data_IF_868861918472
#
_entry.id   IF_868861918472
#
_cell.length_a   1.000
_cell.length_b   1.000
_cell.length_c   1.000
_cell.angle_alpha   90.00
_cell.angle_beta   90.00
_cell.angle_gamma   90.00
#
_symmetry.space_group_name_H-M   'P 1'
#
loop_
_entity.id
_entity.type
_entity.pdbx_description
1 polymer ?
#
# COMPACT_ATOMS: atom_id res chain seq x y z
N UNK A 1 -42.72 28.66 -55.76
CA UNK A 1 -41.48 27.72 -55.53
C UNK A 1 -41.44 26.76 -54.67
N UNK A 2 -41.50 25.90 -54.72
CA UNK A 2 -39.87 24.86 -54.63
C UNK A 2 -39.76 25.73 -52.72
N UNK A 3 -39.59 24.30 -52.25
CA UNK A 3 -39.72 22.68 -52.41
C UNK A 3 -39.72 21.89 -50.73
N UNK A 4 -40.23 20.53 -51.08
CA UNK A 4 -39.86 19.49 -50.29
C UNK A 4 -40.38 19.32 -48.42
N UNK A 5 -41.54 18.59 -48.25
CA UNK A 5 -41.43 17.33 -47.95
C UNK A 5 -40.23 16.75 -46.81
N UNK A 6 -40.50 16.04 -45.66
CA UNK A 6 -40.99 15.10 -45.29
C UNK A 6 -42.20 14.86 -44.17
N UNK A 7 -42.28 14.04 -44.08
CA UNK A 7 -43.35 13.18 -42.70
C UNK A 7 -42.33 11.79 -42.41
N UNK A 8 -41.78 12.23 -41.15
CA UNK A 8 -41.87 9.92 -40.83
C UNK A 8 -42.33 10.20 -38.91
N UNK A 9 -42.99 9.11 -39.57
CA UNK A 9 -43.78 8.68 -37.77
C UNK A 9 -42.49 8.01 -37.18
N UNK A 10 -42.36 7.90 -36.08
CA UNK A 10 -41.87 7.06 -35.21
C UNK A 10 -42.39 6.73 -34.10
N UNK A 11 -42.95 5.47 -34.01
CA UNK A 11 -43.50 4.81 -32.70
C UNK A 11 -42.59 3.69 -32.05
N UNK A 12 -42.64 3.37 -30.92
CA UNK A 12 -41.73 2.72 -30.09
C UNK A 12 -40.43 2.10 -30.27
N UNK A 13 -39.64 2.34 -29.39
CA UNK A 13 -38.98 1.16 -28.54
C UNK A 13 -38.20 1.97 -27.11
N UNK A 14 -38.16 1.35 -26.37
CA UNK A 14 -37.80 1.88 -24.77
C UNK A 14 -36.33 1.15 -24.76
N UNK A 15 -35.54 2.20 -24.23
CA UNK A 15 -34.22 1.45 -23.33
C UNK A 15 -34.51 2.31 -22.31
N UNK A 16 -34.87 1.21 -21.29
CA UNK A 16 -34.16 1.85 -20.10
C UNK A 16 -32.88 1.51 -19.88
N UNK A 17 -31.97 2.29 -20.06
CA UNK A 17 -30.58 2.14 -19.46
C UNK A 17 -30.68 2.30 -18.23
N UNK A 18 -30.96 1.11 -17.04
CA UNK A 18 -30.87 1.17 -16.36
C UNK A 18 -29.41 0.16 -16.09
N UNK A 19 -28.47 1.48 -16.29
CA UNK A 19 -27.16 1.21 -16.28
C UNK A 19 -27.37 0.62 -14.22
N UNK A 20 -26.99 -0.12 -13.77
CA UNK A 20 -26.02 -0.44 -12.17
C UNK A 20 -25.82 0.60 -12.31
N UNK A 21 -25.78 1.43 -11.66
CA UNK A 21 -24.79 2.46 -10.70
C UNK A 21 -24.71 1.82 -9.95
N UNK A 22 -24.25 1.09 -10.28
CA UNK A 22 -23.34 0.55 -8.61
C UNK A 22 -22.74 1.35 -7.68
N UNK A 23 -23.32 1.49 -6.38
CA UNK A 23 -22.80 2.28 -5.41
C UNK A 23 -21.24 2.22 -5.44
N UNK A 24 -20.07 3.33 -5.75
CA UNK A 24 -19.21 3.05 -5.53
C UNK A 24 -18.44 2.69 -4.29
N UNK A 25 -18.00 1.05 -4.35
CA UNK A 25 -17.69 0.49 -3.23
C UNK A 25 -16.03 1.01 -2.71
N UNK A 26 -16.23 2.36 -1.95
CA UNK A 26 -15.62 3.14 -1.29
C UNK A 26 -15.63 3.10 0.23
N UNK A 27 -15.72 1.28 0.19
CA UNK A 27 -15.10 0.85 1.58
C UNK A 27 -13.78 0.67 2.04
N UNK A 28 -13.77 2.33 1.73
CA UNK A 28 -12.63 2.69 3.29
C UNK A 28 -11.16 1.58 3.31
N UNK A 29 -10.16 0.93 2.62
CA UNK A 29 -9.81 -0.15 3.26
C UNK A 29 -8.33 -0.66 2.40
N UNK A 30 -7.71 -1.47 3.22
CA UNK A 30 -6.46 -1.86 2.53
C UNK A 30 -5.66 -3.37 2.81
N UNK A 31 -4.98 -3.94 1.91
CA UNK A 31 -4.74 -5.52 2.31
C UNK A 31 -3.03 -5.11 2.17
N UNK A 32 -2.55 -5.26 3.69
CA UNK A 32 -1.15 -5.73 3.76
C UNK A 32 -0.60 -7.04 4.26
N UNK A 33 0.56 -7.46 2.95
CA UNK A 33 0.89 -9.06 3.43
C UNK A 33 2.38 -9.06 2.66
N UNK A 34 3.32 -9.75 4.08
CA UNK A 34 4.82 -9.54 4.21
C UNK A 34 5.20 -11.11 4.27
N UNK A 35 5.58 -11.83 2.78
CA UNK A 35 6.24 -12.72 2.99
C UNK A 35 7.58 -13.21 2.78
N UNK A 36 8.76 -14.30 3.36
CA UNK A 36 10.05 -14.27 2.72
C UNK A 36 9.98 -15.23 1.34
N UNK A 37 10.32 -14.62 0.29
CA UNK A 37 10.28 -15.23 -0.88
C UNK A 37 11.90 -16.71 -0.91
N UNK A 38 10.80 -17.15 -0.78
CA UNK A 38 11.46 -18.98 -0.57
C UNK A 38 12.20 -19.16 -2.16
N UNK A 39 11.90 -18.54 -2.97
CA UNK A 39 12.87 -18.61 -4.47
C UNK A 39 13.98 -17.81 -4.68
N UNK A 40 14.02 -16.76 -3.71
CA UNK A 40 15.65 -15.90 -3.94
C UNK A 40 16.98 -16.58 -3.48
N UNK A 41 17.64 -16.54 -4.79
CA UNK A 41 19.13 -17.38 -4.59
C UNK A 41 19.86 -16.88 -3.87
N UNK A 42 19.96 -16.07 -2.83
CA UNK A 42 21.11 -14.97 -2.31
C UNK A 42 21.09 -15.10 -0.89
N UNK A 43 19.83 -15.89 -0.26
CA UNK A 43 19.28 -15.98 0.66
C UNK A 43 18.64 -14.79 1.63
N UNK A 44 17.35 -14.93 1.76
CA UNK A 44 15.86 -14.66 1.66
C UNK A 44 16.24 -12.98 1.37
N UNK A 45 15.24 -13.17 0.59
CA UNK A 45 14.45 -11.77 0.25
C UNK A 45 13.29 -11.78 0.63
N UNK A 46 12.61 -10.74 1.24
CA UNK A 46 11.02 -10.60 1.60
C UNK A 46 10.33 -9.66 0.59
N UNK A 47 9.23 -9.77 0.45
CA UNK A 47 8.17 -9.26 -0.44
C UNK A 47 6.93 -8.77 0.15
N UNK A 48 7.16 -7.68 0.72
CA UNK A 48 5.62 -6.79 1.25
C UNK A 48 4.61 -6.37 -0.06
N UNK A 49 3.82 -6.50 0.02
CA UNK A 49 2.53 -6.01 -0.70
C UNK A 49 1.50 -5.48 -0.10
N UNK A 50 1.16 -4.08 -0.70
CA UNK A 50 0.14 -3.52 -0.03
C UNK A 50 -0.59 -2.93 -1.40
N UNK A 51 -2.50 -3.25 -1.14
CA UNK A 51 -3.37 -3.29 -1.95
C UNK A 51 -3.93 -2.12 -1.56
N UNK A 52 -4.78 -1.37 -1.71
CA UNK A 52 -5.62 -0.12 -1.79
C UNK A 52 -7.28 -0.86 -2.30
N UNK A 53 -8.03 -0.30 -1.73
CA UNK A 53 -9.32 -0.65 -1.92
C UNK A 53 -10.20 0.03 -3.23
N UNK A 54 -9.00 1.29 -3.65
CA UNK A 54 -8.96 1.88 -4.98
C UNK A 54 -8.13 1.72 -6.19
N UNK A 55 -7.18 0.40 -5.53
CA UNK A 55 -6.20 -0.34 -6.34
C UNK A 55 -5.09 0.53 -6.65
N UNK A 56 -4.45 1.05 -5.81
CA UNK A 56 -3.06 1.42 -6.01
C UNK A 56 -2.34 -0.27 -5.15
N UNK A 57 -1.53 -0.75 -5.83
CA UNK A 57 -0.87 -1.98 -5.49
C UNK A 57 1.11 -1.86 -5.38
N UNK A 58 1.16 -1.48 -4.32
CA UNK A 58 2.68 -1.66 -3.87
C UNK A 58 3.42 -2.71 -3.60
N UNK A 59 4.63 -2.87 -4.36
CA UNK A 59 5.30 -4.45 -4.28
C UNK A 59 6.81 -3.69 -3.39
N UNK A 60 6.94 -3.76 -2.44
CA UNK A 60 8.32 -3.94 -1.53
C UNK A 60 9.23 -5.16 -1.45
N UNK A 61 10.45 -5.20 -2.20
CA UNK A 61 11.16 -6.22 -1.97
C UNK A 61 12.49 -5.50 -1.35
N UNK A 62 12.53 -6.84 0.04
CA UNK A 62 13.15 -6.25 0.74
C UNK A 62 14.86 -7.51 1.39
N UNK A 63 16.02 -7.18 1.24
CA UNK A 63 17.00 -8.28 1.87
C UNK A 63 16.70 -8.66 3.25
N UNK A 64 16.93 -9.54 3.83
CA UNK A 64 16.59 -9.85 4.91
C UNK A 64 17.74 -9.66 6.08
N UNK A 65 18.87 -8.66 5.59
CA UNK A 65 19.83 -7.87 6.54
C UNK A 65 19.28 -6.50 6.98
N UNK A 66 17.92 -5.85 5.94
CA UNK A 66 17.78 -4.73 6.62
C UNK A 66 16.51 -4.46 5.62
N UNK A 67 15.73 -5.17 6.95
CA UNK A 67 14.09 -4.73 6.89
C UNK A 67 13.54 -3.25 6.62
N UNK A 68 14.78 -2.45 6.31
CA UNK A 68 14.39 -0.82 6.49
C UNK A 68 14.23 -0.71 4.69
N UNK A 69 15.44 -1.59 4.13
CA UNK A 69 15.68 -0.78 3.11
C UNK A 69 15.07 -1.93 2.20
N UNK A 70 14.24 -1.83 1.17
CA UNK A 70 13.54 -2.45 0.09
C UNK A 70 15.07 -2.43 -1.37
N UNK A 71 15.21 -3.10 -1.56
CA UNK A 71 16.03 -3.39 -2.55
C UNK A 71 15.50 -2.96 -3.60
N UNK A 72 14.19 -3.26 -4.35
CA UNK A 72 13.08 -2.27 -5.21
C UNK A 72 11.66 -1.98 -4.49
N UNK A 73 11.01 -0.76 -5.26
CA UNK A 73 9.97 -0.55 -5.04
C UNK A 73 9.06 -0.29 -6.39
N UNK A 74 7.98 -0.73 -6.57
CA UNK A 74 7.11 -0.70 -7.18
C UNK A 74 5.46 -0.60 -7.22
N UNK A 75 4.74 0.14 -7.87
CA UNK A 75 3.53 1.53 -7.61
C UNK A 75 3.10 1.16 -8.75
N UNK A 76 1.68 0.16 -9.04
CA UNK A 76 0.89 -0.32 -10.25
C UNK A 76 -0.44 0.17 -9.65
N UNK A 77 -0.98 0.86 -10.87
CA UNK A 77 -3.17 0.37 -10.94
C UNK A 77 -3.45 -0.85 -11.78
N UNK A 78 -3.92 -1.26 -10.43
CA UNK A 78 -4.30 -2.46 -11.13
C UNK A 78 -6.30 -2.36 -11.13
N UNK A 79 -6.66 -3.03 -12.11
CA UNK A 79 -7.98 -2.84 -12.73
C UNK A 79 -9.22 -3.33 -11.19
N UNK A 80 -10.39 -2.62 -11.13
CA UNK A 80 -11.13 -2.80 -9.99
C UNK A 80 -11.59 -4.64 -9.84
N UNK A 81 -11.73 -4.77 -11.06
CA UNK A 81 -12.04 -6.22 -10.95
C UNK A 81 -10.88 -7.18 -10.27
N UNK A 82 -9.77 -7.01 -10.65
CA UNK A 82 -8.86 -8.03 -9.71
C UNK A 82 -9.02 -7.48 -8.30
N UNK A 83 -9.28 -6.27 -7.80
CA UNK A 83 -8.99 -5.54 -6.45
C UNK A 83 -10.03 -6.19 -5.61
N UNK A 84 -11.45 -6.33 -6.79
CA UNK A 84 -12.79 -6.80 -6.24
C UNK A 84 -12.24 -8.67 -6.04
N UNK A 85 -12.16 -9.34 -6.63
CA UNK A 85 -11.86 -10.98 -6.59
C UNK A 85 -10.50 -11.18 -5.81
N UNK A 86 -10.07 -10.17 -5.45
CA UNK A 86 -9.84 -10.78 -4.04
C UNK A 86 -10.03 -10.20 -3.04
N UNK A 87 -10.94 -8.99 -2.85
CA UNK A 87 -11.38 -8.40 -1.83
C UNK A 87 -12.34 -9.32 -1.21
N UNK A 88 -13.44 -9.90 -2.30
CA UNK A 88 -14.06 -11.56 -1.97
C UNK A 88 -13.28 -12.46 -1.40
N UNK A 89 -12.09 -12.60 -1.12
CA UNK A 89 -11.71 -14.28 -0.48
C UNK A 89 -11.27 -13.56 0.91
N UNK A 90 -11.37 -12.22 0.90
CA UNK A 90 -10.72 -11.84 2.58
C UNK A 90 -11.44 -11.80 3.79
N UNK A 91 -12.51 -11.95 3.48
CA UNK A 91 -13.47 -12.20 4.41
C UNK A 91 -13.22 -13.43 5.45
N UNK A 92 -13.31 -14.66 4.66
CA UNK A 92 -13.48 -16.29 5.38
C UNK A 92 -11.96 -15.80 6.38
N UNK A 93 -11.08 -15.32 5.67
CA UNK A 93 -9.48 -15.60 6.48
C UNK A 93 -9.26 -15.21 7.25
N UNK A 94 -9.94 -13.93 7.26
CA UNK A 94 -9.93 -12.75 8.45
C UNK A 94 -10.89 -12.80 9.53
N UNK A 95 -11.87 -14.06 8.94
CA UNK A 95 -13.32 -14.25 9.65
C UNK A 95 -12.74 -14.63 11.59
N UNK A 96 -11.60 -15.24 11.78
CA UNK A 96 -11.33 -15.54 13.11
C UNK A 96 -10.09 -15.11 13.72
N UNK A 97 -10.20 -14.52 14.61
CA UNK A 97 -8.75 -13.87 15.75
C UNK A 97 -7.69 -15.28 15.93
N UNK A 98 -6.46 -15.25 15.34
CA UNK A 98 -5.89 -16.27 15.83
C UNK A 98 -4.33 -15.28 16.51
N UNK A 99 -4.43 -15.95 17.65
CA UNK A 99 -3.14 -15.37 18.58
C UNK A 99 -2.60 -16.62 18.27
N UNK A 100 -1.30 -16.31 17.70
CA UNK A 100 0.03 -16.85 17.38
C UNK A 100 0.94 -16.62 17.76
N UNK A 101 1.65 -17.78 18.17
CA UNK A 101 3.25 -18.40 18.74
C UNK A 101 3.93 -19.33 17.21
N UNK A 102 4.21 -18.58 16.43
CA UNK A 102 5.32 -19.00 15.63
C UNK A 102 6.65 -18.42 15.38
N UNK A 103 7.54 -19.26 15.45
CA UNK A 103 9.15 -18.75 15.69
C UNK A 103 9.57 -19.07 14.24
N UNK A 104 9.10 -19.23 13.46
CA UNK A 104 9.55 -19.48 12.13
C UNK A 104 8.87 -19.79 10.66
N UNK A 105 7.67 -18.78 10.80
CA UNK A 105 6.74 -18.84 10.00
C UNK A 105 7.46 -18.24 8.87
N UNK A 106 7.29 -18.18 7.19
CA UNK A 106 7.72 -17.79 6.03
C UNK A 106 6.75 -16.46 6.01
N UNK A 107 5.85 -16.02 6.86
CA UNK A 107 5.05 -14.92 6.47
C UNK A 107 5.11 -14.23 8.21
N UNK A 108 5.43 -13.00 8.13
CA UNK A 108 5.54 -12.03 9.47
C UNK A 108 4.30 -10.94 9.84
N UNK A 109 3.76 -10.60 8.79
CA UNK A 109 2.53 -9.87 9.14
C UNK A 109 1.73 -9.93 8.15
N UNK A 110 0.69 -9.98 8.44
CA UNK A 110 -0.85 -9.85 7.59
C UNK A 110 -1.58 -9.09 8.18
N UNK A 111 -2.42 -8.04 7.29
CA UNK A 111 -3.40 -7.08 8.15
C UNK A 111 -4.62 -6.78 7.03
N UNK A 112 -5.67 -6.25 7.44
CA UNK A 112 -7.14 -6.36 6.31
C UNK A 112 -7.90 -5.06 7.12
N UNK A 113 -7.62 -3.78 6.82
CA UNK A 113 -8.43 -3.08 7.08
C UNK A 113 -9.62 -3.01 6.22
N UNK A 114 -10.99 -2.85 6.40
CA UNK A 114 -12.04 -3.14 5.82
C UNK A 114 -12.85 -1.86 6.64
N UNK A 115 -13.80 -1.09 5.95
CA UNK A 115 -15.63 -0.57 6.98
C UNK A 115 -14.73 -0.08 8.25
N UNK A 116 -13.06 0.70 8.51
CA UNK A 116 -12.87 1.03 9.26
C UNK A 116 -12.31 -0.34 10.76
N UNK A 117 -12.28 -1.57 10.38
CA UNK A 117 -12.53 -2.28 11.21
C UNK A 117 -11.10 -2.85 10.91
N UNK A 118 -9.61 -3.03 11.45
CA UNK A 118 -8.47 -3.64 11.09
C UNK A 118 -9.03 -5.24 12.18
N UNK A 119 -8.38 -6.01 10.98
CA UNK A 119 -8.17 -7.16 11.56
C UNK A 119 -6.96 -7.52 11.34
N UNK A 120 -6.00 -8.60 12.10
CA UNK A 120 -4.53 -9.05 11.69
C UNK A 120 -4.11 -10.81 11.91
N UNK A 121 -4.07 -11.37 11.17
CA UNK A 121 -3.82 -12.61 10.89
C UNK A 121 -2.12 -12.62 10.77
N UNK A 122 -1.95 -12.93 12.17
CA UNK A 122 -1.01 -13.98 12.66
C UNK A 122 -0.72 -15.27 11.80
N UNK A 123 0.23 -15.46 11.16
CA UNK A 123 0.43 -16.69 10.22
C UNK A 123 1.25 -17.69 10.58
N UNK A 124 1.73 -17.80 11.82
CA UNK A 124 1.66 -18.48 12.37
C UNK A 124 1.08 -19.84 12.77
N UNK A 125 -0.13 -19.71 12.90
CA UNK A 125 -0.86 -20.89 12.87
C UNK A 125 -1.85 -20.99 11.20
N UNK A 126 -1.47 -20.15 10.72
CA UNK A 126 -2.18 -20.48 9.17
C UNK A 126 -1.23 -21.74 8.19
N UNK A 127 0.13 -21.97 8.59
CA UNK A 127 0.33 -23.39 7.85
C UNK A 127 0.43 -24.20 8.83
N UNK A 128 -0.61 -24.37 9.98
CA UNK A 128 -1.00 -25.29 10.59
C UNK A 128 -2.59 -25.90 10.09
N UNK A 129 -3.45 -25.20 9.24
CA UNK A 129 -4.33 -25.09 8.47
C UNK A 129 -4.35 -25.17 7.10
N UNK A 130 -3.55 -26.06 6.61
CA UNK A 130 -3.21 -26.45 5.01
C UNK A 130 -3.89 -25.77 4.23
N UNK A 131 -5.56 -25.39 4.39
CA UNK A 131 -6.87 -25.15 3.30
C UNK A 131 -6.79 -23.47 3.56
N UNK A 132 -6.74 -23.03 5.01
CA UNK A 132 -6.25 -21.78 4.86
C UNK A 132 -4.56 -21.10 4.24
N UNK A 133 -3.88 -21.93 4.83
CA UNK A 133 -2.71 -21.60 4.65
C UNK A 133 -2.29 -21.36 2.40
N UNK A 134 -3.15 -22.83 1.81
CA UNK A 134 -2.98 -22.39 0.22
C UNK A 134 -3.99 -21.09 -0.09
N UNK A 135 -4.94 -21.01 0.44
CA UNK A 135 -5.81 -19.69 -0.06
C UNK A 135 -5.27 -18.18 0.50
N UNK A 136 -4.29 -17.90 1.38
CA UNK A 136 -3.07 -17.05 1.21
C UNK A 136 -1.95 -16.48 0.75
N UNK A 137 -1.16 -17.99 0.09
CA UNK A 137 -0.61 -18.37 -0.81
C UNK A 137 -0.99 -17.57 -2.08
N UNK A 138 -2.17 -18.45 -2.28
CA UNK A 138 -2.66 -18.13 -3.56
C UNK A 138 -3.03 -16.50 -3.54
N UNK A 139 -3.29 -15.45 -2.83
CA UNK A 139 -3.39 -13.93 -2.36
C UNK A 139 -1.97 -13.61 -3.33
N UNK A 140 -1.20 -13.94 -2.46
CA UNK A 140 -0.17 -13.44 -2.35
C UNK A 140 0.72 -13.86 -4.40
N UNK A 141 0.32 -14.74 -4.40
CA UNK A 141 0.86 -15.19 -5.74
C UNK A 141 -0.22 -14.37 -6.87
N UNK A 142 -1.38 -14.17 -6.23
CA UNK A 142 -2.28 -13.42 -7.09
C UNK A 142 -1.91 -11.71 -6.90
N UNK A 143 -1.28 -11.20 -6.11
CA UNK A 143 -0.60 -10.05 -5.92
C UNK A 143 0.92 -10.05 -6.73
N UNK A 144 1.29 -10.73 -6.25
CA UNK A 144 2.59 -11.05 -7.35
C UNK A 144 2.54 -10.87 -8.73
N UNK A 145 1.23 -11.70 -9.67
CA UNK A 145 0.88 -11.74 -11.07
C UNK A 145 0.50 -10.50 -11.23
N UNK A 146 0.11 -10.12 -10.14
CA UNK A 146 -0.85 -8.29 -10.58
C UNK A 146 0.43 -7.39 -10.70
N UNK A 147 1.45 -7.42 -9.49
CA UNK A 147 2.58 -6.45 -10.05
C UNK A 147 3.61 -7.14 -11.29
N UNK A 148 3.93 -8.17 -11.29
CA UNK A 148 4.49 -8.54 -12.61
C UNK A 148 4.24 -8.48 -13.97
N UNK A 149 2.90 -8.10 -13.67
CA UNK A 149 1.88 -7.75 -15.03
C UNK A 149 1.59 -6.91 -15.18
N UNK A 150 1.50 -5.53 -14.48
CA UNK A 150 1.54 -4.00 -14.55
C UNK A 150 2.63 -3.75 -14.96
N UNK A 151 2.44 -2.00 -15.38
CA UNK A 151 3.56 -1.45 -15.31
C UNK A 151 3.44 -0.58 -14.61
N UNK A 152 5.01 0.00 -13.86
CA UNK A 152 4.97 0.42 -12.95
C UNK A 152 4.10 2.16 -13.50
N UNK A 153 3.90 2.90 -12.25
CA UNK A 153 3.46 4.16 -12.24
C UNK A 153 4.24 4.97 -12.83
N UNK A 154 4.39 6.19 -13.59
CA UNK A 154 4.99 6.93 -13.79
C UNK A 154 4.85 8.21 -12.57
N UNK A 155 4.05 8.45 -12.32
CA UNK A 155 3.59 9.18 -10.88
C UNK A 155 4.37 8.93 -9.78
N UNK A 156 4.56 10.11 -8.95
CA UNK A 156 4.91 9.93 -7.65
C UNK A 156 4.57 9.07 -6.58
N UNK A 157 5.50 8.41 -5.83
CA UNK A 157 4.98 7.66 -4.70
C UNK A 157 6.02 8.09 -3.44
N UNK A 158 5.06 8.14 -2.08
CA UNK A 158 6.15 8.95 -1.48
C UNK A 158 5.95 7.47 0.15
N UNK A 159 6.62 6.67 0.63
CA UNK A 159 6.43 5.97 1.83
C UNK A 159 7.45 6.89 3.01
N UNK A 160 6.79 7.05 4.28
CA UNK A 160 7.43 8.04 5.42
C UNK A 160 7.09 7.01 6.36
N UNK A 161 8.64 6.30 7.21
CA UNK A 161 8.43 5.62 8.49
C UNK A 161 9.33 6.99 9.66
N UNK A 162 8.73 6.72 10.64
CA UNK A 162 9.48 7.30 11.65
C UNK A 162 9.45 6.38 12.99
N UNK A 163 9.91 6.35 14.36
CA UNK A 163 10.02 6.20 15.18
C UNK A 163 9.83 7.53 16.58
N UNK A 164 8.93 7.45 17.00
CA UNK A 164 8.94 8.65 18.43
C UNK A 164 9.31 8.05 19.92
N UNK A 165 10.02 8.74 20.39
CA UNK A 165 10.52 8.77 21.80
C UNK A 165 9.32 8.15 22.78
N UNK A 166 9.03 6.92 22.79
CA UNK A 166 8.93 5.55 23.78
C UNK A 166 8.49 4.56 22.93
N UNK A 167 8.82 4.82 21.70
CA UNK A 167 9.19 2.74 20.85
C UNK A 167 7.52 2.54 19.36
N UNK A 168 7.01 3.42 19.67
CA UNK A 168 5.99 3.12 18.59
C UNK A 168 6.52 3.40 17.05
N UNK A 169 6.07 2.81 16.25
CA UNK A 169 6.63 2.90 14.84
C UNK A 169 5.38 2.83 14.36
N UNK A 170 5.22 4.71 13.30
CA UNK A 170 4.37 4.92 12.14
C UNK A 170 4.49 4.78 11.08
N UNK A 171 3.98 4.37 9.57
CA UNK A 171 4.13 4.42 8.44
C UNK A 171 2.97 5.05 8.01
N UNK A 172 3.96 5.11 6.90
CA UNK A 172 2.54 6.27 6.06
C UNK A 172 2.98 5.89 4.01
N UNK A 173 1.65 5.72 3.72
CA UNK A 173 2.20 5.53 2.28
C UNK A 173 1.20 6.39 1.74
N UNK A 174 2.08 7.58 0.41
CA UNK A 174 1.20 8.22 -0.57
C UNK A 174 0.89 7.88 -1.49
N UNK A 175 0.07 8.20 -2.09
CA UNK A 175 -0.72 7.45 -3.59
C UNK A 175 -0.88 8.81 -4.43
N UNK A 176 -0.23 8.55 -6.05
CA UNK A 176 -0.70 9.85 -6.88
C UNK A 176 -2.46 10.52 -6.73
N UNK A 177 -3.14 9.88 -6.58
CA UNK A 177 -4.71 10.19 -6.17
C UNK A 177 -5.42 10.91 -5.09
N UNK A 178 -4.08 11.09 -4.02
CA UNK A 178 -4.53 11.64 -3.12
C UNK A 178 -4.78 10.51 -1.78
N UNK A 179 -4.81 8.95 -2.02
CA UNK A 179 -4.76 8.55 -1.52
C UNK A 179 -3.68 8.30 -0.29
N UNK A 180 -3.62 8.32 0.89
CA UNK A 180 -2.96 7.82 1.94
C UNK A 180 -3.40 6.55 2.68
N UNK A 181 -2.33 5.81 3.01
CA UNK A 181 -2.57 4.31 4.27
C UNK A 181 -1.48 4.90 5.33
N UNK A 182 -1.68 4.48 6.30
CA UNK A 182 -1.23 4.90 7.95
C UNK A 182 -1.28 3.91 8.45
N UNK A 183 -0.05 2.97 9.30
CA UNK A 183 0.16 1.87 9.97
C UNK A 183 0.85 2.26 11.29
N UNK A 184 0.13 1.95 12.50
CA UNK A 184 1.05 1.96 13.39
C UNK A 184 1.19 1.15 14.28
N UNK A 185 2.75 0.96 14.80
CA UNK A 185 3.06 -0.73 15.58
C UNK A 185 3.75 -0.15 16.99
N UNK A 186 3.72 -1.51 17.65
CA UNK A 186 4.27 -1.31 18.98
C UNK A 186 5.83 -1.97 18.94
N UNK A 187 6.04 -1.05 20.21
CA UNK A 187 7.26 -2.18 20.30
C UNK A 187 7.98 -3.63 20.37
N UNK A 188 8.91 -4.13 19.76
CA UNK A 188 9.29 -5.60 20.34
C UNK A 188 8.67 -6.10 18.62
N UNK A 189 7.67 -6.71 19.11
CA UNK A 189 6.76 -7.53 17.83
C UNK A 189 6.50 -6.93 16.96
N UNK A 190 6.37 -5.96 16.26
CA UNK A 190 5.49 -5.18 15.08
C UNK A 190 4.18 -5.37 15.19
N UNK A 191 3.46 -5.84 16.17
CA UNK A 191 2.31 -5.21 16.16
C UNK A 191 1.64 -4.44 16.05
N UNK A 192 0.44 -4.27 14.85
CA UNK A 192 0.04 -3.58 14.47
C UNK A 192 -1.00 -2.82 15.66
N UNK A 193 -0.90 -1.64 16.08
CA UNK A 193 -1.53 -0.80 17.22
C UNK A 193 -2.92 -0.39 16.38
N UNK A 194 -2.80 0.79 15.55
CA UNK A 194 -3.87 1.47 14.71
C UNK A 194 -3.32 1.15 13.33
N UNK A 195 -4.45 1.16 12.67
CA UNK A 195 -4.27 1.72 10.89
C UNK A 195 -5.60 2.01 10.25
N UNK A 196 -5.44 3.21 9.65
CA UNK A 196 -6.20 4.06 8.51
C UNK A 196 -5.96 3.78 7.10
N UNK A 197 -6.99 3.85 5.66
CA UNK A 197 -6.72 4.64 4.71
C UNK A 197 -7.62 6.00 5.09
N UNK A 198 -7.22 6.80 4.14
CA UNK A 198 -8.10 7.75 3.45
C UNK A 198 -7.82 8.61 2.43
N UNK A 199 -8.28 9.55 1.59
CA UNK A 199 -8.58 10.24 0.20
C UNK A 199 -8.14 12.03 1.18
N UNK A 200 -6.82 12.35 0.93
CA UNK A 200 -6.57 14.10 0.87
C UNK A 200 -6.12 14.28 0.02
N UNK A 201 -6.18 15.09 -1.36
CA UNK A 201 -5.48 15.54 -2.53
C UNK A 201 -4.53 16.85 -2.27
N UNK A 202 -5.56 17.52 -1.47
CA UNK A 202 -4.80 18.93 -0.98
C UNK A 202 -3.53 18.19 -0.14
N UNK A 203 -3.54 17.76 0.95
CA UNK A 203 -2.53 17.53 1.59
C UNK A 203 -1.29 16.62 1.22
N UNK A 204 -1.64 15.21 0.34
CA UNK A 204 -0.98 14.75 -0.77
C UNK A 204 -0.30 15.41 -1.95
N UNK A 205 -0.92 16.52 -2.50
CA UNK A 205 -0.31 16.89 -2.97
C UNK A 205 0.68 18.33 -2.51
N UNK A 206 0.45 18.51 -1.33
CA UNK A 206 1.96 19.50 -0.35
C UNK A 206 2.68 18.70 -0.17
N UNK A 207 2.70 17.19 -0.07
CA UNK A 207 4.18 16.20 0.08
C UNK A 207 4.77 16.12 -1.10
N UNK A 208 4.13 16.20 -2.36
CA UNK A 208 4.58 16.00 -3.83
C UNK A 208 5.26 16.81 -4.26
N UNK A 209 4.66 18.27 -3.96
CA UNK A 209 5.39 19.54 -4.41
C UNK A 209 6.81 20.22 -3.59
N UNK A 210 6.59 18.97 -2.75
CA UNK A 210 8.12 18.94 -1.22
C UNK A 210 8.97 18.51 -1.68
N UNK A 211 8.81 17.50 -2.78
CA UNK A 211 9.77 16.77 -3.57
C UNK A 211 10.49 17.14 -4.90
N UNK A 212 11.90 17.45 -4.80
CA UNK A 212 12.66 17.65 -6.27
C UNK A 212 13.33 16.87 -6.44
N UNK A 213 13.27 17.08 -7.83
CA UNK A 213 14.00 15.96 -8.74
C UNK A 213 15.86 15.22 -8.21
N UNK A 214 16.20 16.34 -7.16
CA UNK A 214 17.62 16.34 -6.55
C UNK A 214 17.32 14.93 -5.72
N UNK A 215 16.19 14.76 -5.25
CA UNK A 215 16.42 13.49 -4.11
C UNK A 215 16.62 12.00 -4.94
N UNK A 216 16.26 12.33 -6.52
CA UNK A 216 16.64 11.06 -6.90
C UNK A 216 18.13 11.08 -7.80
N UNK A 217 19.02 11.99 -6.75
CA UNK A 217 20.44 12.17 -7.41
C UNK A 217 21.44 12.02 -6.37
N UNK A 218 20.92 12.67 -4.80
CA UNK A 218 21.69 12.75 -3.95
C UNK A 218 20.81 12.39 -2.84
N UNK A 219 21.07 10.95 -2.08
CA UNK A 219 20.58 10.38 -1.15
C UNK A 219 20.97 11.26 -0.07
N UNK A 220 20.74 12.81 0.00
CA UNK A 220 21.92 13.13 1.98
C UNK A 220 20.92 13.30 2.71
N UNK A 221 20.67 12.42 3.34
CA UNK A 221 20.96 12.56 4.63
C UNK A 221 20.31 13.39 5.66
N UNK A 222 19.32 13.13 6.58
CA UNK A 222 18.65 14.14 7.43
C UNK A 222 18.85 13.99 9.22
N UNK A 223 19.32 14.89 9.62
CA UNK A 223 19.11 14.82 11.59
C UNK A 223 17.79 15.05 11.80
N UNK A 224 17.63 13.46 12.38
CA UNK A 224 16.48 13.70 13.57
C UNK A 224 16.23 14.69 14.15
N UNK A 225 14.52 14.71 14.78
CA UNK A 225 13.93 15.69 15.78
C UNK A 225 14.43 15.20 16.97
N UNK A 226 14.75 15.90 18.35
CA UNK A 226 15.20 15.04 18.80
C UNK A 226 13.64 14.07 20.04
N UNK A 227 13.04 14.21 19.07
CA UNK A 227 11.37 13.76 19.65
C UNK A 227 11.51 11.88 18.90
N UNK A 228 12.47 12.02 18.02
CA UNK A 228 12.18 10.49 17.13
C UNK A 228 13.77 9.77 17.68
N UNK A 229 14.15 8.16 17.66
CA UNK A 229 14.51 7.16 17.58
C UNK A 229 15.35 6.61 16.01
N UNK A 230 14.45 6.67 15.17
CA UNK A 230 14.12 6.34 13.67
C UNK A 230 13.28 7.19 12.54
N UNK A 231 13.73 6.99 11.74
CA UNK A 231 13.27 7.35 10.44
C UNK A 231 13.49 7.03 9.22
N UNK A 232 12.78 6.75 8.06
CA UNK A 232 12.99 6.76 6.98
C UNK A 232 12.23 7.24 6.04
N UNK A 233 12.40 7.25 4.65
CA UNK A 233 11.43 7.92 3.93
C UNK A 233 12.16 7.03 2.11
N UNK A 234 11.02 6.68 1.55
CA UNK A 234 11.43 6.23 0.06
C UNK A 234 10.53 7.13 -0.86
N UNK A 235 10.88 7.28 -1.72
CA UNK A 235 10.35 8.25 -2.90
C UNK A 235 11.10 7.81 -4.37
N UNK A 236 9.36 6.88 -5.11
CA UNK A 236 9.45 6.13 -6.21
C UNK A 236 8.71 6.97 -7.43
N UNK A 237 9.15 6.98 -8.85
CA UNK A 237 8.70 7.90 -9.59
C UNK A 237 8.84 7.06 -10.88
N UNK A 238 7.97 6.16 -11.78
CA UNK A 238 8.80 5.58 -12.52
C UNK A 238 10.03 4.47 -12.16
N UNK A 239 10.94 4.25 -12.78
CA UNK A 239 11.91 3.71 -13.04
C UNK A 239 13.16 4.33 -11.88
N UNK A 240 12.63 5.81 -11.01
CA UNK A 240 13.47 6.39 -10.42
C UNK A 240 13.53 6.37 -8.98
N UNK A 241 14.01 5.64 -7.91
CA UNK A 241 13.40 5.05 -6.57
C UNK A 241 14.81 6.01 -5.85
N UNK A 242 14.59 6.44 -5.01
CA UNK A 242 15.09 7.13 -3.68
C UNK A 242 14.72 6.53 -2.40
N UNK A 243 15.77 5.96 -1.19
CA UNK A 243 15.85 5.36 -0.69
C UNK A 243 17.07 6.09 0.65
N UNK A 244 16.03 6.67 1.26
CA UNK A 244 16.44 7.64 2.44
C UNK A 244 16.47 6.91 3.67
N UNK A 245 17.54 7.53 3.97
CA UNK A 245 17.54 6.42 5.76
C UNK A 245 18.23 7.28 6.86
N UNK A 246 17.44 7.99 7.68
CA UNK A 246 17.86 9.12 8.21
C UNK A 246 18.05 8.76 10.26
N UNK A 247 19.07 8.66 10.06
CA UNK A 247 19.84 9.68 11.39
C UNK A 247 21.36 10.28 10.44
N UNK A 248 21.79 11.07 10.34
CA UNK A 248 22.64 12.44 9.98
C UNK A 248 21.94 12.92 8.78
N UNK A 249 22.53 14.26 8.40
CA UNK A 249 21.90 15.12 7.40
C UNK A 249 22.58 15.67 6.06
N UNK A 250 22.13 16.64 4.81
CA UNK A 250 20.71 17.19 5.08
C UNK A 250 20.01 17.26 3.35
N UNK A 251 19.09 16.91 3.61
CA UNK A 251 18.04 17.38 1.88
C UNK A 251 16.85 16.96 2.00
N UNK A 252 16.01 15.60 2.58
CA UNK A 252 14.79 15.24 2.76
C UNK A 252 14.20 15.90 3.98
N UNK A 253 14.73 16.58 4.84
CA UNK A 253 14.91 17.51 6.27
C UNK A 253 13.57 17.78 6.42
N UNK A 254 13.23 18.71 5.00
CA UNK A 254 12.47 19.67 4.95
C UNK A 254 10.87 18.75 4.72
N UNK A 255 10.64 17.79 4.29
CA UNK A 255 9.39 17.07 3.54
C UNK A 255 9.10 16.23 4.58
N UNK A 256 10.47 15.45 5.76
CA UNK A 256 10.23 14.82 7.13
C UNK A 256 9.64 15.71 8.00
N UNK A 257 10.53 17.13 8.56
CA UNK A 257 9.58 17.80 9.00
C UNK A 257 8.09 17.79 8.79
N UNK A 258 7.78 18.65 7.66
CA UNK A 258 6.96 19.31 7.07
C UNK A 258 5.75 17.42 7.80
N UNK A 259 6.04 16.91 7.26
CA UNK A 259 4.97 15.11 7.31
C UNK A 259 4.91 14.59 8.81
N UNK A 260 6.00 14.83 9.28
CA UNK A 260 6.00 14.82 11.22
C UNK A 260 5.28 15.84 11.44
N UNK A 261 5.64 17.00 11.40
CA UNK A 261 4.73 18.47 11.97
C UNK A 261 3.22 18.15 11.62
N UNK A 262 2.68 18.10 10.07
CA UNK A 262 1.26 18.32 9.84
C UNK A 262 0.31 16.85 9.50
N UNK A 263 0.91 15.49 10.17
CA UNK A 263 0.51 14.52 10.17
C UNK A 263 0.56 13.77 11.49
N UNK A 264 1.15 14.39 12.48
CA UNK A 264 0.86 13.95 14.20
C UNK A 264 -0.28 13.75 14.47
#
# INVERSE_FOLDING_TARGET
MRSFFWIVVFLLAGIWVSGCVTPPASTEGFLEVALDDLSCPANVCSSEYLLTSNGWLLEKIQNSGDSTNPVSISVTRVPQESVQKIWNRLPPLFSSSMDANCSSCPVWNSFWLHNGKLTRVNIGKFFQDENRSGQLSDIFFELKQLSDSASPSDDLFVQFVFQENGGRFVDYHFFPDGTFVRSEFGFGNGEILSARVGNDPVKVAKVFDSVSDDFFSDPAAVDCPASLTHGSMIVSKGARESLDFFCVNSGAKRLFLQLYGDWK
#
